data_IF_848544981187
#
_entry.id   IF_848544981187
#
_cell.length_a   1.000
_cell.length_b   1.000
_cell.length_c   1.000
_cell.angle_alpha   90.00
_cell.angle_beta   90.00
_cell.angle_gamma   90.00
#
_symmetry.space_group_name_H-M   'P 1'
#
loop_
_entity.id
_entity.type
_entity.pdbx_description
1 polymer ?
#
# COMPACT_ATOMS: atom_id res chain seq x y z
N UNK A 1 -0.53 27.22 11.73
CA UNK A 1 0.08 26.34 10.66
C UNK A 1 1.05 25.24 11.59
N UNK A 2 0.43 24.35 11.56
CA UNK A 2 0.84 22.68 11.55
C UNK A 2 1.40 22.12 10.41
N UNK A 3 2.23 22.47 10.01
CA UNK A 3 3.40 21.17 8.62
C UNK A 3 3.49 19.81 9.51
N UNK A 4 2.95 19.30 8.88
CA UNK A 4 2.30 17.50 10.07
C UNK A 4 4.55 17.19 9.86
N UNK A 5 4.87 17.16 11.55
CA UNK A 5 6.06 16.61 11.21
C UNK A 5 6.20 15.00 11.66
N UNK A 6 5.69 14.15 11.07
CA UNK A 6 6.06 12.68 11.26
C UNK A 6 7.32 12.81 12.22
N UNK A 7 6.56 12.25 13.48
CA UNK A 7 7.58 12.03 14.74
C UNK A 7 9.09 11.48 14.31
N UNK A 8 10.32 11.94 14.50
CA UNK A 8 11.61 11.82 14.09
C UNK A 8 11.95 10.51 14.76
N UNK A 9 11.37 10.38 15.79
CA UNK A 9 11.42 8.67 16.37
C UNK A 9 10.41 7.60 16.19
N UNK A 10 9.43 7.84 15.27
CA UNK A 10 9.14 6.86 14.39
C UNK A 10 9.62 5.13 14.14
N UNK A 11 8.99 4.34 15.07
CA UNK A 11 10.09 3.23 14.74
C UNK A 11 9.71 2.02 14.22
N UNK A 12 8.14 1.97 14.57
CA UNK A 12 7.27 1.27 13.97
C UNK A 12 6.19 1.48 13.00
N UNK A 13 6.04 0.71 12.28
CA UNK A 13 4.83 1.02 11.09
C UNK A 13 3.81 0.42 10.87
N UNK A 14 2.88 -0.25 10.62
CA UNK A 14 1.42 -0.66 10.13
C UNK A 14 1.30 -0.54 8.91
N UNK A 15 1.33 -1.34 8.05
CA UNK A 15 1.27 -1.36 6.60
C UNK A 15 -0.02 -1.94 6.39
N UNK A 16 -1.30 -1.59 6.00
CA UNK A 16 -2.27 -2.36 5.02
C UNK A 16 -2.61 -2.12 4.21
N UNK A 17 -2.71 -3.73 3.38
CA UNK A 17 -2.23 -3.90 2.19
C UNK A 17 -3.27 -4.91 2.26
N UNK A 18 -5.18 -4.79 1.95
CA UNK A 18 -6.04 -6.26 2.50
C UNK A 18 -5.96 -7.04 0.72
N UNK A 19 -5.41 -6.46 0.02
CA UNK A 19 -5.24 -7.50 -1.45
C UNK A 19 -4.35 -7.63 -2.01
N UNK A 20 -3.22 -7.00 -1.58
CA UNK A 20 -1.88 -6.99 -2.49
C UNK A 20 -0.84 -7.65 -1.35
N UNK A 21 -0.79 -8.80 -1.18
CA UNK A 21 0.20 -9.64 -0.48
C UNK A 21 1.55 -9.73 -1.49
N UNK A 22 3.06 -8.89 -0.34
CA UNK A 22 4.19 -8.87 -1.27
C UNK A 22 4.72 -10.18 -1.62
N UNK A 23 4.41 -11.45 -1.04
CA UNK A 23 4.93 -12.20 -1.47
C UNK A 23 4.39 -13.13 -2.79
N UNK A 24 3.31 -12.62 -2.90
CA UNK A 24 2.58 -12.88 -4.72
C UNK A 24 3.92 -12.18 -5.41
N UNK A 25 4.15 -13.28 -6.74
CA UNK A 25 4.54 -13.28 -7.42
C UNK A 25 4.40 -12.00 -8.50
N UNK A 26 5.10 -10.82 -8.95
CA UNK A 26 4.90 -10.07 -10.29
C UNK A 26 4.37 -10.84 -11.39
N UNK A 27 3.57 -10.38 -11.92
CA UNK A 27 2.50 -10.96 -13.10
C UNK A 27 1.30 -12.27 -12.74
N UNK A 28 1.65 -12.56 -11.51
CA UNK A 28 0.81 -13.57 -11.31
C UNK A 28 -0.57 -13.09 -10.87
N UNK A 29 -1.54 -13.46 -11.19
CA UNK A 29 -3.24 -12.88 -10.67
C UNK A 29 -3.24 -11.29 -10.51
N UNK A 30 -3.35 -10.71 -9.50
CA UNK A 30 -3.56 -9.19 -9.19
C UNK A 30 -2.13 -9.04 -8.70
N UNK A 31 -1.25 -9.36 -8.72
CA UNK A 31 0.31 -9.15 -8.05
C UNK A 31 0.91 -8.16 -9.25
N UNK A 32 0.89 -6.62 -8.92
CA UNK A 32 1.18 -5.60 -10.02
C UNK A 32 2.46 -4.74 -8.91
N UNK A 33 2.77 -3.62 -9.75
CA UNK A 33 3.83 -2.52 -9.15
C UNK A 33 3.30 -1.95 -7.55
N UNK A 34 2.32 -2.67 -7.05
CA UNK A 34 2.20 -1.90 -5.40
C UNK A 34 3.09 -3.03 -4.75
N UNK A 35 2.43 -4.63 -4.79
CA UNK A 35 2.85 -5.94 -4.06
C UNK A 35 4.79 -5.95 -4.42
N UNK A 36 5.36 -5.65 -5.24
CA UNK A 36 6.70 -4.77 -5.85
C UNK A 36 7.32 -3.55 -4.86
N UNK A 37 6.50 -2.25 -4.90
CA UNK A 37 6.51 -1.45 -3.86
C UNK A 37 6.79 -1.92 -2.26
N UNK A 38 6.15 -2.67 -1.78
CA UNK A 38 5.90 -2.88 -0.33
C UNK A 38 6.79 -3.99 -0.31
N UNK A 39 7.28 -5.09 -0.76
CA UNK A 39 8.65 -5.78 -0.64
C UNK A 39 9.36 -5.08 -0.92
N UNK A 40 9.40 -3.88 -1.32
CA UNK A 40 11.03 -3.15 -1.64
C UNK A 40 11.02 -2.29 -0.51
N UNK A 41 9.95 -1.27 -0.61
CA UNK A 41 10.19 0.11 0.67
C UNK A 41 9.97 -0.91 2.28
N UNK A 42 9.60 -1.98 2.91
CA UNK A 42 9.43 -2.33 3.87
C UNK A 42 11.20 -2.74 4.38
N UNK A 43 11.95 -3.00 3.76
CA UNK A 43 13.43 -3.53 4.08
C UNK A 43 14.49 -2.20 4.31
N UNK A 44 14.49 -1.57 2.99
CA UNK A 44 14.89 -0.37 2.91
C UNK A 44 14.83 0.67 4.21
N UNK A 45 13.01 0.92 4.59
CA UNK A 45 12.99 1.31 5.98
C UNK A 45 13.42 0.48 7.21
N UNK A 46 13.35 -0.40 6.97
CA UNK A 46 14.30 -1.25 7.96
C UNK A 46 15.48 -1.21 8.36
N UNK A 47 16.07 -1.03 7.14
CA UNK A 47 17.28 -0.63 7.59
C UNK A 47 18.01 1.05 8.03
N UNK A 48 16.88 2.12 7.76
CA UNK A 48 17.02 2.94 8.49
C UNK A 48 16.48 3.08 9.74
N UNK A 49 16.17 1.99 10.62
CA UNK A 49 15.32 1.92 11.64
C UNK A 49 14.15 2.63 12.03
N UNK A 50 13.04 1.68 10.79
CA UNK A 50 12.04 1.68 10.77
C UNK A 50 10.96 0.77 10.40
N UNK A 51 10.62 0.11 11.14
CA UNK A 51 10.39 -1.40 11.35
C UNK A 51 9.32 -1.33 10.56
N UNK A 52 8.76 -2.18 9.74
CA UNK A 52 7.32 -2.06 9.18
C UNK A 52 6.81 -3.59 9.51
N UNK A 53 5.72 -3.75 9.73
CA UNK A 53 4.68 -5.16 9.63
C UNK A 53 3.39 -4.72 8.92
N UNK A 54 3.16 -5.60 7.75
CA UNK A 54 2.34 -5.61 7.11
C UNK A 54 1.19 -6.33 6.67
N UNK A 55 -0.13 -6.09 7.44
CA UNK A 55 -1.35 -6.76 7.30
C UNK A 55 -2.28 -6.73 5.84
N UNK A 56 -2.32 -8.03 5.36
CA UNK A 56 -2.75 -8.88 4.39
C UNK A 56 -3.64 -9.70 4.27
N UNK A 57 -4.72 -9.77 3.44
CA UNK A 57 -5.69 -11.03 3.80
C UNK A 57 -5.36 -12.36 3.23
N UNK A 58 -5.35 -13.38 3.51
CA UNK A 58 -4.77 -14.94 3.34
C UNK A 58 -5.47 -15.07 2.11
N UNK A 59 -4.10 -15.70 1.16
CA UNK A 59 -4.94 -15.83 -0.14
C UNK A 59 -4.59 -17.35 -0.61
N UNK A 60 -4.11 -18.49 0.97
CA UNK A 60 -4.21 -19.65 0.94
C UNK A 60 -5.11 -20.21 1.72
N UNK A 61 -5.49 -21.65 1.35
CA UNK A 61 -6.24 -22.34 2.93
C UNK A 61 -4.90 -23.02 3.60
N UNK A 62 -4.97 -22.47 4.89
CA UNK A 62 -3.83 -22.81 5.99
C UNK A 62 -3.96 -21.82 7.23
N UNK A 63 -4.96 -21.05 7.70
CA UNK A 63 -5.25 -20.03 8.50
C UNK A 63 -4.43 -18.50 8.35
N UNK A 64 -4.01 -18.03 9.81
CA UNK A 64 -2.99 -16.75 9.23
C UNK A 64 -1.70 -17.44 9.56
N UNK A 65 -0.88 -16.73 8.91
CA UNK A 65 0.88 -17.11 8.87
C UNK A 65 1.30 -15.48 9.36
N UNK A 66 2.50 -15.78 9.57
CA UNK A 66 3.53 -14.73 9.94
C UNK A 66 5.14 -14.95 9.07
N UNK A 67 5.12 -14.44 8.26
CA UNK A 67 5.91 -14.13 7.63
C UNK A 67 7.16 -13.45 7.80
N UNK A 68 8.37 -13.75 8.17
CA UNK A 68 9.40 -12.99 8.70
C UNK A 68 10.02 -12.55 6.87
N UNK A 69 9.98 -11.35 6.56
CA UNK A 69 10.47 -10.50 5.63
C UNK A 69 11.84 -10.34 5.43
N UNK A 70 12.22 -9.80 6.98
CA UNK A 70 13.41 -9.16 6.99
C UNK A 70 13.50 -8.95 8.46
N UNK A 71 15.21 -8.85 8.75
CA UNK A 71 14.96 -9.03 10.50
C UNK A 71 14.06 -8.56 11.39
N UNK A 72 13.61 -7.37 11.00
CA UNK A 72 12.68 -6.54 11.58
C UNK A 72 11.71 -6.01 11.07
N UNK A 73 10.99 -6.62 9.85
CA UNK A 73 9.61 -7.06 9.52
C UNK A 73 8.72 -8.02 9.21
N UNK A 74 7.64 -8.35 9.59
CA UNK A 74 6.83 -9.35 9.30
C UNK A 74 5.81 -9.27 8.36
N UNK A 75 5.26 -10.25 7.47
CA UNK A 75 4.15 -10.03 7.20
C UNK A 75 2.60 -10.69 7.98
N UNK A 76 1.90 -10.41 7.59
CA UNK A 76 0.86 -11.38 8.88
C UNK A 76 -0.26 -11.46 7.41
N UNK A 77 -0.84 -12.95 7.62
CA UNK A 77 -1.94 -13.06 6.87
C UNK A 77 -3.01 -12.99 7.75
N UNK A 78 -4.48 -12.45 7.80
CA UNK A 78 -5.19 -12.30 8.06
C UNK A 78 -6.65 -12.96 7.78
N UNK A 79 -7.58 -13.59 8.22
CA UNK A 79 -8.55 -14.57 7.48
C UNK A 79 -9.77 -13.25 7.31
N UNK A 80 -10.16 -13.41 5.94
CA UNK A 80 -11.25 -12.56 5.22
C UNK A 80 -11.96 -13.00 3.95
N UNK A 81 -13.19 -13.52 4.16
CA UNK A 81 -13.37 -14.19 3.45
C UNK A 81 -12.37 -15.48 2.85
N UNK A 82 -13.16 -16.19 1.58
CA UNK A 82 -12.26 -17.45 0.98
C UNK A 82 -11.39 -16.55 0.54
N UNK A 83 -10.13 -17.77 0.83
CA UNK A 83 -8.75 -17.26 0.05
C UNK A 83 -8.84 -16.84 -1.48
N UNK A 84 -9.62 -17.48 -2.07
CA UNK A 84 -9.32 -17.70 -3.73
C UNK A 84 -10.06 -16.91 -4.25
N UNK A 85 -11.11 -15.79 -3.55
CA UNK A 85 -11.81 -14.92 -4.28
C UNK A 85 -11.76 -13.84 -5.12
N UNK A 86 -12.43 -13.44 -6.01
CA UNK A 86 -11.85 -12.31 -7.08
C UNK A 86 -11.68 -10.80 -5.90
N UNK A 87 -11.02 -10.09 -6.70
CA UNK A 87 -10.59 -8.10 -5.89
C UNK A 87 -11.85 -7.53 -5.69
N UNK A 88 -12.91 -8.18 -6.60
CA UNK A 88 -14.67 -7.37 -6.50
C UNK A 88 -15.19 -8.33 -5.41
N UNK A 89 -14.55 -9.46 -5.18
CA UNK A 89 -15.84 -9.87 -4.14
C UNK A 89 -14.87 -9.07 -2.34
N UNK A 90 -14.09 -9.28 -2.72
CA UNK A 90 -13.17 -8.62 -1.14
C UNK A 90 -14.08 -7.61 -0.52
N UNK A 91 -13.87 -6.74 -1.85
CA UNK A 91 -15.23 -5.75 -0.98
C UNK A 91 -15.95 -6.04 0.10
N UNK A 92 -17.16 -7.30 0.33
CA UNK A 92 -17.48 -8.25 0.86
C UNK A 92 -17.29 -8.38 2.02
N UNK A 93 -15.65 -8.45 2.37
CA UNK A 93 -14.81 -8.92 3.59
C UNK A 93 -14.14 -7.99 4.04
N UNK A 94 -14.27 -6.45 3.70
CA UNK A 94 -13.26 -5.52 4.30
C UNK A 94 -13.40 -5.28 5.76
N UNK A 95 -14.64 -5.36 6.51
CA UNK A 95 -15.50 -5.46 7.55
C UNK A 95 -14.89 -6.40 8.38
N UNK A 96 -14.72 -7.79 8.18
CA UNK A 96 -14.17 -8.92 8.37
C UNK A 96 -12.21 -8.67 8.75
N UNK A 97 -11.90 -8.44 7.65
CA UNK A 97 -10.55 -8.19 7.46
C UNK A 97 -10.09 -7.22 8.91
N UNK A 98 -10.90 -6.10 9.00
CA UNK A 98 -10.71 -4.72 9.94
C UNK A 98 -10.90 -5.61 11.45
N UNK A 99 -12.10 -6.04 11.66
CA UNK A 99 -12.52 -7.46 12.33
C UNK A 99 -11.02 -7.70 12.96
N UNK A 100 -10.71 -8.67 12.13
CA UNK A 100 -9.80 -9.51 12.51
C UNK A 100 -8.42 -8.92 12.56
N UNK A 101 -7.84 -7.68 12.06
CA UNK A 101 -6.75 -6.74 11.75
C UNK A 101 -6.98 -6.26 13.34
N UNK A 102 -8.05 -5.49 13.85
CA UNK A 102 -8.44 -4.93 15.33
C UNK A 102 -7.68 -5.89 16.63
N UNK A 103 -8.48 -7.20 16.17
CA UNK A 103 -8.44 -8.45 17.45
C UNK A 103 -6.67 -9.05 17.21
N UNK A 104 -6.71 -9.34 16.41
CA UNK A 104 -4.78 -9.42 16.02
C UNK A 104 -4.26 -8.72 16.91
N UNK A 105 -4.14 -7.53 16.55
CA UNK A 105 -3.73 -5.95 17.67
C UNK A 105 -3.29 -6.22 19.02
N UNK A 106 -5.02 -6.46 19.53
CA UNK A 106 -5.50 -6.74 20.82
C UNK A 106 -4.65 -7.65 21.48
N UNK A 107 -5.03 -8.71 21.17
CA UNK A 107 -4.19 -9.91 21.42
C UNK A 107 -3.41 -10.32 21.58
N UNK A 108 -2.46 -9.84 20.44
CA UNK A 108 -0.42 -9.72 20.38
C UNK A 108 -0.23 -8.35 21.27
N UNK A 109 -1.17 -7.32 21.74
CA UNK A 109 -0.55 -6.60 22.47
C UNK A 109 0.89 -5.39 21.71
N UNK A 110 0.25 -5.76 20.26
CA UNK A 110 1.30 -4.84 19.05
C UNK A 110 0.51 -3.15 19.16
N UNK A 111 1.76 -2.37 19.32
CA UNK A 111 1.32 -0.53 19.13
C UNK A 111 2.07 -0.49 17.90
N UNK A 112 1.75 0.72 17.38
CA UNK A 112 2.41 1.48 16.05
C UNK A 112 2.75 3.17 16.64
N UNK A 113 3.37 3.46 16.06
CA UNK A 113 3.62 5.08 15.65
C UNK A 113 3.11 5.95 14.63
N UNK A 114 2.64 4.70 13.72
CA UNK A 114 2.34 5.31 12.51
C UNK A 114 1.83 4.37 11.63
N UNK A 115 -0.02 4.49 11.28
CA UNK A 115 -0.64 3.43 10.07
C UNK A 115 -0.08 3.87 8.61
N UNK A 116 -0.18 3.01 7.97
CA UNK A 116 0.46 3.16 6.46
C UNK A 116 -0.74 2.53 5.55
N UNK A 117 -1.78 3.06 5.05
CA UNK A 117 -2.77 2.26 4.08
C UNK A 117 -2.69 2.35 2.43
N UNK A 118 -2.22 0.87 1.97
CA UNK A 118 -2.06 1.38 0.88
C UNK A 118 -3.38 1.01 -0.17
N UNK A 119 -3.98 1.62 -1.48
CA UNK A 119 -5.12 1.08 -2.21
C UNK A 119 -5.81 1.30 -1.91
N UNK A 120 -7.16 1.68 -2.36
CA UNK A 120 -8.65 1.77 -1.94
C UNK A 120 -9.34 0.85 -0.73
N UNK A 121 -8.84 -0.26 -1.31
CA UNK A 121 -9.31 -1.70 -0.37
C UNK A 121 -8.53 -1.66 0.90
N UNK A 122 -7.68 -1.22 1.42
CA UNK A 122 -7.22 -0.88 2.35
C UNK A 122 -7.54 0.65 3.26
N UNK A 123 -8.09 1.31 2.44
CA UNK A 123 -8.36 2.55 2.85
C UNK A 123 -9.15 2.71 4.55
N UNK A 124 -10.67 1.59 4.79
CA UNK A 124 -11.37 1.66 6.06
C UNK A 124 -10.37 0.84 7.01
N UNK A 125 -9.69 0.20 6.78
CA UNK A 125 -9.05 -0.99 7.61
C UNK A 125 -7.64 -0.02 8.70
N UNK A 126 -6.89 0.74 7.54
CA UNK A 126 -6.19 1.41 7.66
C UNK A 126 -7.19 2.43 8.76
N UNK A 127 -7.59 3.40 8.61
CA UNK A 127 -8.58 4.73 9.50
C UNK A 127 -9.01 4.02 10.46
N UNK A 128 -9.78 2.86 10.49
CA UNK A 128 -9.98 1.95 11.89
C UNK A 128 -9.06 1.36 13.06
N UNK A 129 -7.80 1.10 12.64
CA UNK A 129 -6.51 0.64 13.06
C UNK A 129 -6.07 1.80 13.69
N UNK A 130 -5.56 3.39 12.59
CA UNK A 130 -5.38 4.51 13.45
C UNK A 130 -6.16 5.18 14.12
N UNK A 131 -7.18 5.14 14.02
CA UNK A 131 -8.34 5.53 15.19
C UNK A 131 -8.24 4.99 16.76
N UNK A 132 -8.63 3.20 16.35
CA UNK A 132 -7.95 2.74 17.83
C UNK A 132 -6.81 2.68 18.41
N UNK A 133 -5.35 2.78 17.74
CA UNK A 133 -4.09 3.42 18.32
C UNK A 133 -3.95 4.41 18.59
N UNK A 134 -4.55 5.45 18.21
CA UNK A 134 -4.80 6.81 17.71
C UNK A 134 -3.32 7.91 18.28
N UNK A 135 -3.04 6.89 16.61
CA UNK A 135 -1.85 7.84 15.97
C UNK A 135 -2.08 7.60 14.01
N UNK A 136 -1.36 8.53 13.56
CA UNK A 136 -1.70 9.37 12.50
C UNK A 136 -1.91 8.04 11.56
N UNK A 137 -2.44 8.36 10.46
CA UNK A 137 -2.89 7.39 8.98
C UNK A 137 -2.62 8.23 7.67
N UNK A 138 -1.46 7.58 7.21
CA UNK A 138 -1.28 8.06 5.85
C UNK A 138 -1.50 6.78 4.51
N UNK A 139 -2.28 8.10 3.10
CA UNK A 139 -2.75 6.96 2.91
C UNK A 139 -1.61 7.20 1.29
N UNK A 140 -1.73 6.19 0.37
CA UNK A 140 -1.79 6.14 -0.53
C UNK A 140 -2.25 5.31 -1.82
N UNK A 141 -2.65 6.14 -2.88
CA UNK A 141 -4.12 5.59 -3.54
C UNK A 141 -3.44 4.60 -4.70
N UNK A 142 -1.90 4.81 -5.23
CA UNK A 142 -1.06 3.75 -6.21
C UNK A 142 -1.89 3.84 -7.36
N UNK A 143 -3.28 4.24 -7.49
CA UNK A 143 -4.32 4.53 -8.75
C UNK A 143 -5.24 5.23 -7.89
N UNK A 144 -6.20 5.75 -9.09
CA UNK A 144 -7.48 6.50 -8.48
C UNK A 144 -8.41 6.07 -9.79
N UNK A 145 -9.86 6.27 -9.19
CA UNK A 145 -10.18 5.62 -10.05
C UNK A 145 -11.20 7.04 -10.93
N UNK A 146 -11.25 8.21 -10.44
CA UNK A 146 -11.58 9.50 -11.30
C UNK A 146 -10.31 9.65 -12.25
N UNK A 147 -9.03 9.27 -12.01
CA UNK A 147 -7.82 9.99 -12.86
C UNK A 147 -8.26 8.60 -13.83
N UNK A 148 -8.79 7.77 -13.58
CA UNK A 148 -8.36 6.84 -14.89
C UNK A 148 -9.31 6.89 -15.80
N UNK A 149 -10.71 7.00 -15.02
CA UNK A 149 -12.15 7.43 -15.79
C UNK A 149 -11.72 8.57 -16.72
N UNK A 150 -10.72 9.33 -16.43
CA UNK A 150 -10.92 11.08 -16.89
C UNK A 150 -9.58 10.68 -18.00
N UNK A 151 -9.23 9.56 -17.98
CA UNK A 151 -7.75 9.13 -18.66
C UNK A 151 -8.58 8.87 -20.08
N UNK A 152 -9.76 8.20 -20.51
CA UNK A 152 -10.37 7.42 -21.19
C UNK A 152 -10.73 5.75 -20.76
N UNK A 153 -10.45 5.67 -19.60
CA UNK A 153 -10.82 4.20 -19.30
C UNK A 153 -12.05 3.79 -18.82
N UNK A 154 -12.09 2.65 -18.44
CA UNK A 154 -13.40 2.32 -18.04
C UNK A 154 -14.31 2.76 -17.05
N UNK A 155 -15.57 3.01 -16.65
CA UNK A 155 -15.90 3.59 -15.39
C UNK A 155 -16.32 2.81 -14.65
N UNK A 156 -14.94 3.29 -13.24
CA UNK A 156 -15.03 2.24 -11.89
C UNK A 156 -16.27 2.46 -10.94
N UNK A 157 -16.31 1.20 -9.84
CA UNK A 157 -17.30 1.03 -8.79
C UNK A 157 -18.01 2.74 -8.48
N UNK A 158 -18.87 2.72 -8.32
CA UNK A 158 -19.21 3.87 -6.81
C UNK A 158 -18.68 3.85 -5.61
N UNK A 159 -18.67 2.46 -5.21
CA UNK A 159 -18.10 1.97 -3.51
C UNK A 159 -16.32 2.21 -3.65
N UNK A 160 -15.62 2.18 -4.48
CA UNK A 160 -14.24 2.81 -5.03
C UNK A 160 -14.33 3.98 -5.16
N UNK A 161 -15.46 4.83 -6.00
CA UNK A 161 -14.83 5.95 -5.84
C UNK A 161 -15.41 6.65 -4.26
N UNK A 162 -15.83 6.12 -3.52
CA UNK A 162 -16.57 7.24 -2.45
C UNK A 162 -15.64 6.04 -1.14
N UNK A 163 -14.85 5.32 -1.20
CA UNK A 163 -14.06 5.09 -0.54
C UNK A 163 -12.76 5.88 -0.84
N UNK A 164 -12.49 6.45 -2.15
CA UNK A 164 -11.29 6.93 -2.76
C UNK A 164 -11.72 8.27 -1.69
N UNK A 165 -12.78 9.17 -2.01
CA UNK A 165 -13.08 10.92 -2.03
C UNK A 165 -13.08 10.51 -0.40
N UNK A 166 -13.31 9.71 0.29
CA UNK A 166 -14.10 9.56 1.70
C UNK A 166 -12.36 9.46 2.44
N UNK A 167 -11.18 8.94 2.04
CA UNK A 167 -10.04 8.73 2.75
C UNK A 167 -9.51 9.52 2.26
N UNK A 168 -9.42 10.45 1.08
CA UNK A 168 -8.67 12.02 1.07
C UNK A 168 -9.24 13.26 1.87
N UNK A 169 -10.18 12.87 2.55
CA UNK A 169 -10.32 13.68 3.52
C UNK A 169 -9.92 13.53 4.94
N UNK A 170 -9.74 11.80 5.31
CA UNK A 170 -10.24 11.60 6.84
C UNK A 170 -8.52 11.00 6.92
N UNK A 171 -7.42 11.28 5.86
CA UNK A 171 -5.92 10.68 6.08
C UNK A 171 -5.47 12.03 6.93
N UNK A 172 -4.47 11.38 7.44
CA UNK A 172 -3.77 12.56 8.19
C UNK A 172 -2.47 12.97 7.39
N UNK A 173 -2.23 12.36 6.50
CA UNK A 173 -1.34 12.72 4.94
C UNK A 173 -1.71 11.27 4.12
N UNK A 174 -1.24 12.17 2.66
CA UNK A 174 -1.48 11.09 1.50
C UNK A 174 0.19 11.29 0.51
N UNK A 175 0.17 10.40 0.16
CA UNK A 175 1.83 10.23 -0.12
C UNK A 175 0.94 9.77 -1.91
N UNK A 176 1.30 10.68 -2.75
CA UNK A 176 1.60 10.42 -3.92
C UNK A 176 3.11 9.74 -4.87
N UNK A 177 2.81 9.80 -6.09
CA UNK A 177 4.43 9.60 -6.33
C UNK A 177 5.24 10.77 -7.51
N UNK A 178 4.33 11.36 -8.10
CA UNK A 178 4.55 12.75 -8.90
C UNK A 178 4.03 13.59 -8.52
N UNK A 179 4.58 15.10 -8.58
CA UNK A 179 3.55 16.68 -8.25
C UNK A 179 2.68 16.74 -9.07
N UNK A 180 2.43 15.83 -10.31
CA UNK A 180 1.23 15.86 -10.98
C UNK A 180 -0.02 15.16 -10.35
N UNK A 181 0.32 13.84 -9.68
CA UNK A 181 -0.53 13.02 -8.81
C UNK A 181 -1.01 14.10 -8.06
N UNK A 182 -0.30 14.52 -6.78
CA UNK A 182 -0.32 15.02 -5.80
C UNK A 182 -1.58 16.53 -6.24
N UNK A 183 -1.35 17.37 -7.53
CA UNK A 183 -2.74 18.47 -7.62
C UNK A 183 -3.70 17.43 -8.57
N UNK A 184 -3.03 16.22 -8.98
CA UNK A 184 -5.02 16.15 -9.77
C UNK A 184 -5.92 15.17 -8.36
N UNK A 185 -4.55 14.75 -7.39
CA UNK A 185 -5.76 14.63 -5.47
C UNK A 185 -6.32 15.97 -5.51
N UNK A 186 -5.75 16.52 -5.19
CA UNK A 186 -5.87 18.20 -4.95
C UNK A 186 -7.52 18.92 -5.71
N UNK A 187 -7.38 18.60 -7.23
CA UNK A 187 -8.29 18.95 -8.15
C UNK A 187 -9.40 18.28 -8.13
N UNK A 188 -9.33 16.64 -7.95
CA UNK A 188 -10.80 16.09 -7.96
C UNK A 188 -10.91 15.70 -6.59
N UNK A 189 -10.76 15.46 -5.32
CA UNK A 189 -11.08 15.17 -3.95
C UNK A 189 -11.12 16.02 -3.02
N UNK A 190 -10.11 17.70 -3.96
CA UNK A 190 -10.48 18.56 -2.39
C UNK A 190 -9.04 18.37 -1.86
N UNK A 191 -7.95 17.12 -1.06
CA UNK A 191 -6.61 16.80 -0.94
C UNK A 191 -6.50 18.57 -0.12
N UNK A 192 -6.23 18.49 1.19
CA UNK A 192 -5.52 19.46 1.63
C UNK A 192 -3.66 19.46 1.07
N UNK A 193 -3.62 20.74 0.63
CA UNK A 193 -2.01 20.57 -0.08
C UNK A 193 -0.52 20.13 1.10
N UNK A 194 -1.15 21.11 2.41
CA UNK A 194 0.20 20.30 3.48
C UNK A 194 -0.27 19.16 3.76
N UNK A 195 -1.49 18.29 3.50
CA UNK A 195 -1.37 17.12 3.49
C UNK A 195 -0.95 15.75 2.47
N UNK A 196 -0.73 16.38 1.36
CA UNK A 196 -1.05 15.91 0.44
C UNK A 196 1.02 15.58 -0.41
N UNK A 197 1.78 14.74 -0.33
CA UNK A 197 3.43 15.23 -0.27
C UNK A 197 3.67 13.89 -1.67
N UNK A 198 4.77 14.56 -2.31
CA UNK A 198 5.25 13.38 -3.81
C UNK A 198 6.19 12.90 -3.17
N UNK A 199 6.21 12.14 -3.36
CA UNK A 199 7.32 10.77 -3.00
C UNK A 199 7.89 10.20 -4.04
N UNK A 200 9.29 10.33 -4.75
CA UNK A 200 9.34 10.18 -6.40
C UNK A 200 9.68 8.13 -6.24
N UNK A 201 9.04 7.67 -6.57
CA UNK A 201 9.51 6.24 -6.52
C UNK A 201 10.76 6.11 -7.85
N UNK A 202 11.40 4.71 -6.82
CA UNK A 202 12.75 4.78 -7.88
C UNK A 202 13.06 3.11 -8.50
N UNK A 203 13.51 2.67 -8.51
CA UNK A 203 13.60 1.20 -8.94
C UNK A 203 15.45 0.88 -8.23
N UNK A 204 15.62 -0.63 -8.33
CA UNK A 204 16.74 -1.21 -7.64
C UNK A 204 17.80 -1.21 -8.82
N UNK A 205 18.72 0.21 -8.33
CA UNK A 205 19.74 0.19 -9.22
C UNK A 205 20.78 -0.98 -9.65
N UNK A 206 20.84 -2.25 -8.77
CA UNK A 206 21.87 -3.39 -8.78
C UNK A 206 20.91 -4.01 -9.96
N UNK A 207 19.60 -4.21 -10.24
CA UNK A 207 18.67 -4.92 -11.04
C UNK A 207 18.77 -4.12 -12.45
N UNK A 208 18.80 -2.64 -12.23
CA UNK A 208 18.62 -1.81 -13.01
C UNK A 208 19.56 -0.70 -13.28
N UNK A 209 20.23 -1.48 -14.17
CA UNK A 209 21.45 -0.37 -14.81
C UNK A 209 21.27 -0.30 -16.81
N UNK A 210 22.45 0.72 -16.86
CA UNK A 210 22.54 0.56 -18.25
C UNK A 210 23.67 -0.52 -18.35
N UNK A 211 23.06 -1.48 -19.57
CA UNK A 211 24.09 -2.19 -20.24
C UNK A 211 24.54 -2.29 -21.51
N UNK A 212 25.31 -3.12 -21.45
CA UNK A 212 25.90 -2.87 -23.37
C UNK A 212 24.89 -2.94 -24.01
N UNK A 213 24.49 -2.20 -25.28
CA UNK A 213 23.22 -2.04 -26.12
C UNK A 213 23.47 -3.07 -27.08
N UNK A 214 25.13 -3.13 -27.77
CA UNK A 214 25.49 -3.60 -28.71
C UNK A 214 25.65 -5.31 -28.72
N UNK A 215 25.60 -5.90 -27.00
CA UNK A 215 25.98 -7.28 -26.39
C UNK A 215 24.21 -7.38 -26.51
N UNK A 216 23.17 -6.63 -26.19
CA UNK A 216 22.11 -7.36 -25.84
C UNK A 216 21.39 -7.13 -27.22
N UNK A 217 21.59 -6.84 -28.31
CA UNK A 217 21.27 -6.77 -30.01
C UNK A 217 21.81 -8.11 -30.36
N UNK A 218 23.07 -8.31 -30.10
CA UNK A 218 23.84 -9.60 -30.48
C UNK A 218 22.85 -10.91 -29.34
N UNK A 219 22.48 -10.65 -29.04
CA UNK A 219 22.26 -11.67 -27.71
C UNK A 219 20.78 -12.09 -28.52
N UNK A 220 20.03 -11.05 -29.03
CA UNK A 220 18.88 -11.25 -29.54
C UNK A 220 18.74 -11.23 -31.21
N UNK A 221 19.88 -11.56 -31.83
CA UNK A 221 19.70 -11.70 -32.86
C UNK A 221 19.41 -10.33 -33.86
N UNK A 222 19.70 -9.40 -33.06
CA UNK A 222 19.27 -7.72 -33.87
C UNK A 222 20.39 -7.22 -34.28
N UNK A 223 20.18 -6.58 -35.69
CA UNK A 223 21.68 -5.54 -36.44
C UNK A 223 22.08 -4.88 -35.39
N UNK A 224 23.51 -5.22 -35.10
CA UNK A 224 24.12 -3.72 -34.64
C UNK A 224 23.64 -2.72 -34.28
#
# INVERSE_FOLDING_TARGET
MNTFSINKNCRRVAFISTHGCPLMTPGMRSAGGMNVFLRRIAPLLSRQGILVDIFTRCHHVGGPEIFQFDQNSHIFHLPAGNPQISKDEITKHLDEFTGNLLDFISDNELSYDLVHSHYWLSASAGQSLANYLGVPHLFTFHTSAEIKERSGGHKEGSYRKQSEANIAVTADGIITFTEEESHAMHRIYGTEVNKTNAVQLGVDSKLFHPGSQSESRLRLGLSP
#
